data_IF_847545360173
#
_entry.id   IF_847545360173
#
_cell.length_a   1.000
_cell.length_b   1.000
_cell.length_c   1.000
_cell.angle_alpha   90.00
_cell.angle_beta   90.00
_cell.angle_gamma   90.00
#
_symmetry.space_group_name_H-M   'P 1'
#
loop_
_entity.id
_entity.type
_entity.pdbx_description
1 polymer ?
#
# COMPACT_ATOMS: atom_id res chain seq x y z
N UNK A 1 -12.52 -28.26 1.33
CA UNK A 1 -10.82 -28.43 0.30
C UNK A 1 -11.41 -27.92 -0.92
N UNK A 2 -10.85 -26.79 -1.25
CA UNK A 2 -10.92 -26.03 -2.78
C UNK A 2 -9.87 -25.16 -2.65
N UNK A 3 -8.55 -26.20 -2.93
CA UNK A 3 -7.66 -25.53 -3.85
C UNK A 3 -7.89 -25.69 -5.07
N UNK A 4 -7.48 -24.78 -6.13
CA UNK A 4 -6.50 -24.47 -7.19
C UNK A 4 -7.10 -23.34 -7.98
N UNK A 5 -6.11 -22.71 -8.62
CA UNK A 5 -6.00 -21.73 -9.85
C UNK A 5 -6.78 -20.52 -9.32
N UNK A 6 -5.82 -19.72 -8.64
CA UNK A 6 -5.97 -18.54 -8.32
C UNK A 6 -4.53 -17.60 -8.49
N UNK A 7 -3.13 -18.23 -8.70
CA UNK A 7 -2.22 -17.92 -8.66
C UNK A 7 -1.62 -17.65 -10.37
N UNK A 8 -2.51 -17.68 -11.29
CA UNK A 8 -1.86 -17.17 -13.00
C UNK A 8 -2.23 -16.03 -13.27
N UNK A 9 -3.72 -15.32 -12.53
CA UNK A 9 -3.81 -14.09 -13.37
C UNK A 9 -3.08 -12.96 -12.58
N UNK A 10 -2.75 -13.04 -11.69
CA UNK A 10 -2.54 -11.88 -10.50
C UNK A 10 -0.57 -10.93 -11.14
N UNK A 11 -0.36 -12.22 -12.06
CA UNK A 11 1.21 -11.57 -11.98
C UNK A 11 1.99 -11.07 -13.23
N UNK A 12 0.45 -11.18 -14.23
CA UNK A 12 0.89 -10.21 -15.53
C UNK A 12 -0.03 -8.71 -14.95
N UNK A 13 -0.02 -8.26 -14.33
CA UNK A 13 -0.66 -6.67 -13.73
C UNK A 13 0.45 -5.89 -13.36
N UNK A 14 1.24 -5.93 -13.18
CA UNK A 14 2.59 -5.35 -12.45
C UNK A 14 3.33 -4.55 -13.79
N UNK A 15 3.47 -4.91 -14.94
CA UNK A 15 4.08 -4.71 -15.63
C UNK A 15 3.92 -3.27 -16.53
N UNK A 16 2.24 -3.06 -16.48
CA UNK A 16 1.88 -2.40 -17.54
C UNK A 16 1.62 -0.73 -16.86
N UNK A 17 1.48 -0.72 -15.20
CA UNK A 17 1.19 0.88 -14.91
C UNK A 17 2.81 1.50 -14.27
N UNK A 18 3.48 0.98 -14.65
CA UNK A 18 4.98 1.71 -14.22
C UNK A 18 6.04 2.43 -14.97
N UNK A 19 5.43 1.99 -16.36
CA UNK A 19 5.92 2.49 -17.81
C UNK A 19 5.60 3.96 -18.29
N UNK A 20 5.37 4.71 -17.49
CA UNK A 20 4.94 5.65 -17.99
C UNK A 20 5.16 7.07 -17.36
N UNK A 21 6.14 7.74 -17.71
CA UNK A 21 6.83 9.28 -17.40
C UNK A 21 7.52 9.78 -16.35
N UNK A 22 8.71 9.27 -16.25
CA UNK A 22 9.33 10.68 -15.35
C UNK A 22 9.59 10.76 -14.22
N UNK A 23 8.79 9.34 -13.55
CA UNK A 23 9.13 9.68 -11.47
C UNK A 23 10.18 8.28 -11.04
N UNK A 24 10.95 8.87 -10.46
CA UNK A 24 12.21 7.76 -10.28
C UNK A 24 11.45 6.82 -9.70
N UNK A 25 11.80 5.42 -9.48
CA UNK A 25 11.01 4.54 -9.86
C UNK A 25 10.37 4.32 -7.96
N UNK A 26 9.36 4.57 -7.58
CA UNK A 26 9.06 4.51 -6.27
C UNK A 26 9.29 2.94 -5.73
N UNK A 27 9.46 2.22 -6.32
CA UNK A 27 9.67 0.33 -5.99
C UNK A 27 10.95 -0.10 -6.30
N UNK A 28 11.68 0.99 -6.67
CA UNK A 28 13.08 0.74 -6.51
C UNK A 28 14.10 -0.22 -5.38
N UNK A 29 14.81 -1.15 -5.99
CA UNK A 29 15.66 -2.33 -4.84
C UNK A 29 15.95 -1.25 -3.55
N UNK A 30 15.44 -1.85 -2.42
CA UNK A 30 15.57 -1.59 -1.02
C UNK A 30 15.00 -0.37 -0.98
N UNK A 31 13.87 0.14 -1.79
CA UNK A 31 12.50 1.46 -0.99
C UNK A 31 12.02 1.05 -0.34
N UNK A 32 11.46 -0.06 1.00
CA UNK A 32 11.42 -0.94 2.10
C UNK A 32 11.69 -1.30 2.57
N UNK A 33 13.39 -0.51 2.90
CA UNK A 33 14.25 -0.01 4.19
C UNK A 33 14.34 1.33 4.36
N UNK A 34 14.89 1.09 5.80
CA UNK A 34 15.25 2.02 6.94
C UNK A 34 13.88 2.92 7.27
N UNK A 35 12.75 2.77 7.22
CA UNK A 35 11.54 3.20 7.92
C UNK A 35 11.72 3.46 9.40
N UNK A 36 11.67 4.87 10.12
CA UNK A 36 11.50 4.77 11.21
C UNK A 36 10.31 5.54 11.93
N UNK A 37 9.17 5.55 11.16
CA UNK A 37 7.82 5.99 11.78
C UNK A 37 7.04 5.95 12.60
N UNK A 38 7.26 4.20 13.41
CA UNK A 38 6.46 3.75 14.13
C UNK A 38 5.83 4.21 14.80
N UNK A 39 6.36 5.42 15.84
CA UNK A 39 6.19 5.77 17.33
C UNK A 39 5.93 7.34 16.90
N UNK A 40 5.55 8.26 15.94
CA UNK A 40 5.75 9.20 16.09
C UNK A 40 3.98 9.75 15.55
N UNK A 41 4.28 11.14 15.72
CA UNK A 41 2.67 11.29 15.54
C UNK A 41 2.72 11.90 14.09
N UNK A 42 1.11 11.68 13.58
CA UNK A 42 0.58 11.87 12.49
C UNK A 42 0.62 13.53 11.68
N UNK A 43 1.43 14.23 12.56
CA UNK A 43 2.41 15.72 12.28
C UNK A 43 3.61 15.23 11.36
N UNK A 44 4.65 14.37 12.52
CA UNK A 44 5.13 14.59 12.25
C UNK A 44 5.60 13.43 10.41
N UNK A 45 4.32 12.68 10.79
CA UNK A 45 4.84 11.50 9.54
C UNK A 45 4.39 12.62 8.66
N UNK A 46 3.72 13.64 8.50
CA UNK A 46 2.86 14.49 7.32
C UNK A 46 4.58 15.34 7.05
N UNK A 47 5.07 15.44 7.67
CA UNK A 47 6.55 16.07 6.89
C UNK A 47 8.10 15.09 6.93
N UNK A 48 7.72 13.64 7.07
CA UNK A 48 8.46 12.96 6.88
C UNK A 48 8.43 12.99 4.94
N UNK A 49 10.11 12.14 4.39
CA UNK A 49 10.24 11.99 2.76
C UNK A 49 8.71 11.13 2.77
N UNK A 50 8.86 11.16 1.46
CA UNK A 50 7.92 9.96 0.53
C UNK A 50 8.73 8.28 0.91
N UNK A 51 10.08 8.75 0.57
CA UNK A 51 10.89 7.37 0.96
C UNK A 51 11.08 6.71 2.19
N UNK A 52 10.93 7.16 3.66
CA UNK A 52 10.46 7.48 4.90
C UNK A 52 9.30 6.73 5.17
N UNK A 53 8.37 7.39 4.48
CA UNK A 53 6.73 7.29 4.59
C UNK A 53 6.28 5.75 4.12
N UNK A 54 6.99 5.43 3.12
CA UNK A 54 6.54 4.07 2.44
C UNK A 54 6.99 3.38 3.24
N UNK A 55 8.59 3.43 3.05
CA UNK A 55 9.19 2.31 3.81
C UNK A 55 8.95 1.52 5.22
N UNK A 56 7.86 3.20 5.90
CA UNK A 56 7.30 2.69 7.28
C UNK A 56 6.21 2.19 7.01
N UNK A 57 5.53 2.23 5.96
CA UNK A 57 4.46 1.88 5.69
C UNK A 57 4.85 0.30 5.52
N UNK A 58 5.90 -0.31 4.31
CA UNK A 58 6.36 -1.35 4.85
C UNK A 58 6.54 -2.26 5.64
N UNK A 59 7.21 -1.57 6.65
CA UNK A 59 7.13 -2.60 7.52
C UNK A 59 5.82 -2.47 8.83
N UNK A 60 5.00 -1.58 9.01
CA UNK A 60 3.44 -1.47 9.42
C UNK A 60 2.52 -2.69 8.28
N UNK A 61 2.84 -2.99 6.65
CA UNK A 61 1.82 -4.06 6.53
C UNK A 61 2.60 -5.50 6.51
N UNK A 62 4.00 -5.72 7.12
CA UNK A 62 4.96 -6.75 7.38
C UNK A 62 4.25 -7.12 8.54
N UNK A 63 4.10 -6.25 9.70
CA UNK A 63 3.73 -6.49 11.34
C UNK A 63 2.01 -7.08 11.09
N UNK A 64 1.34 -6.02 10.12
CA UNK A 64 -0.36 -6.35 10.56
C UNK A 64 -0.44 -7.84 9.53
N UNK A 65 0.14 -8.04 8.42
CA UNK A 65 -0.23 -8.90 7.10
C UNK A 65 0.92 -9.78 7.47
N UNK A 66 1.35 -10.68 7.91
CA UNK A 66 2.47 -11.06 7.97
C UNK A 66 2.40 -12.17 6.71
N UNK A 67 1.47 -12.82 6.36
CA UNK A 67 1.26 -13.60 5.33
C UNK A 67 1.13 -13.42 3.81
N UNK A 68 1.72 -11.89 4.02
CA UNK A 68 1.43 -10.92 2.77
C UNK A 68 2.11 -11.61 1.69
N UNK A 69 1.84 -12.09 0.13
CA UNK A 69 3.06 -12.07 -0.56
C UNK A 69 3.99 -11.08 -0.83
N UNK A 70 5.28 -10.83 -1.29
CA UNK A 70 6.38 -10.29 -1.49
C UNK A 70 5.68 -9.26 -2.81
N UNK A 71 5.02 -9.81 -3.56
CA UNK A 71 4.59 -9.21 -5.16
C UNK A 71 3.25 -8.51 -4.49
N UNK A 72 2.79 -8.21 -3.68
CA UNK A 72 1.77 -7.74 -2.86
C UNK A 72 2.26 -6.58 -2.16
N UNK A 73 3.00 -6.69 -1.48
CA UNK A 73 3.60 -5.49 -0.56
C UNK A 73 3.93 -3.74 -1.09
N UNK A 74 4.04 -3.44 -2.13
CA UNK A 74 4.34 -2.75 -3.11
C UNK A 74 2.89 -1.85 -2.89
N UNK A 75 1.19 -2.28 -3.14
CA UNK A 75 0.47 -2.25 -3.41
C UNK A 75 -0.09 -2.01 -1.90
N UNK A 76 -0.05 -2.81 -1.30
CA UNK A 76 -0.51 -2.62 0.34
C UNK A 76 0.27 -1.59 1.13
N UNK A 77 1.85 -1.55 0.97
CA UNK A 77 2.64 -0.49 1.37
C UNK A 77 1.89 1.02 1.04
N UNK A 78 1.64 1.47 -0.15
CA UNK A 78 0.89 2.47 -1.11
C UNK A 78 -0.21 2.59 -0.20
N UNK A 79 -1.06 1.97 -0.19
CA UNK A 79 -2.48 2.16 0.39
C UNK A 79 -2.06 2.57 1.71
N UNK A 80 -1.49 1.52 2.31
CA UNK A 80 -1.32 2.57 3.93
C UNK A 80 -0.99 4.02 3.84
N UNK A 81 0.04 3.78 3.31
CA UNK A 81 0.45 5.09 3.00
C UNK A 81 -0.53 6.13 2.51
N UNK A 82 -1.27 5.93 2.03
CA UNK A 82 -1.92 7.08 1.57
C UNK A 82 -3.04 7.58 2.64
N UNK A 83 -3.23 6.44 2.77
CA UNK A 83 -4.97 6.18 4.36
C UNK A 83 -3.63 7.13 5.56
N UNK A 84 -2.81 7.03 6.03
CA UNK A 84 -1.78 7.74 6.89
C UNK A 84 -1.86 8.93 6.77
N UNK A 85 -1.32 9.36 5.25
CA UNK A 85 -1.19 10.79 4.89
C UNK A 85 -2.14 11.86 4.59
N UNK A 86 -3.92 10.92 4.41
CA UNK A 86 -4.94 11.32 4.14
C UNK A 86 -5.33 11.72 5.58
N UNK A 87 -4.83 10.85 6.74
CA UNK A 87 -5.27 10.67 8.17
C UNK A 87 -4.66 12.31 8.59
N UNK A 88 -3.01 12.20 8.10
CA UNK A 88 -2.56 13.68 9.32
C UNK A 88 -2.90 14.56 8.40
N UNK A 89 -3.03 14.80 7.01
CA UNK A 89 -4.17 16.52 6.77
C UNK A 89 -5.10 16.41 7.67
N UNK A 90 -6.08 15.54 7.70
CA UNK A 90 -7.44 15.54 8.66
C UNK A 90 -6.59 16.14 9.63
N UNK A 91 -6.32 15.45 10.55
CA UNK A 91 -5.57 15.81 12.03
C UNK A 91 -4.15 16.48 12.13
N UNK A 92 -4.28 17.67 11.64
CA UNK A 92 -2.58 18.31 11.40
C UNK A 92 -2.58 18.99 12.42
N UNK A 93 -3.53 19.22 13.80
CA UNK A 93 -3.57 20.17 14.90
C UNK A 93 -3.09 19.14 16.32
N UNK A 94 -3.35 17.68 16.06
CA UNK A 94 -3.79 16.59 17.12
C UNK A 94 -2.51 15.64 17.31
N UNK A 95 -2.38 15.57 18.41
CA UNK A 95 -1.00 14.73 18.78
C UNK A 95 -1.40 13.41 18.74
N UNK A 96 -2.18 12.77 17.51
CA UNK A 96 -2.74 11.40 17.25
C UNK A 96 -1.26 10.37 16.90
N UNK A 97 -0.82 9.95 17.39
CA UNK A 97 0.13 8.75 17.18
C UNK A 97 -0.38 7.65 15.78
N UNK A 98 0.28 7.63 14.81
CA UNK A 98 0.63 6.95 13.50
C UNK A 98 0.06 5.12 13.92
N UNK A 99 0.28 4.83 15.21
CA UNK A 99 0.37 3.31 15.35
C UNK A 99 -1.26 3.29 15.83
N UNK A 100 -2.28 4.14 16.20
CA UNK A 100 -3.47 4.52 16.33
C UNK A 100 -3.92 4.46 15.44
N UNK A 101 -3.86 4.72 13.83
CA UNK A 101 -4.70 4.57 12.44
C UNK A 101 -3.88 3.19 12.10
N UNK A 102 -3.42 2.49 12.58
CA UNK A 102 -2.76 1.85 11.17
C UNK A 102 -4.05 0.52 11.60
N UNK A 103 -4.68 0.09 12.06
CA UNK A 103 -5.36 -1.07 12.08
C UNK A 103 -6.60 -0.59 10.76
N UNK A 104 -6.90 0.78 11.26
CA UNK A 104 -8.14 1.43 10.20
C UNK A 104 -7.44 1.32 8.88
N UNK A 105 -5.93 1.92 8.46
CA UNK A 105 -5.59 2.44 7.68
C UNK A 105 -5.60 0.51 6.94
N UNK A 106 -4.82 -0.58 7.21
CA UNK A 106 -5.22 -2.01 7.03
C UNK A 106 -6.04 -2.27 6.04
N UNK A 107 -7.99 -2.24 6.89
CA UNK A 107 -8.87 -2.37 6.15
C UNK A 107 -9.07 -1.27 5.24
N UNK A 108 -8.47 -0.09 5.26
CA UNK A 108 -8.84 0.89 4.01
C UNK A 108 -7.97 0.14 2.61
N UNK A 109 -6.69 -0.52 3.12
CA UNK A 109 -5.83 -0.98 2.13
C UNK A 109 -6.53 -2.31 1.51
N UNK A 110 -7.18 -3.52 2.28
CA UNK A 110 -7.68 -4.37 1.58
C UNK A 110 -9.00 -4.00 0.98
N UNK A 111 -10.01 -3.53 1.07
CA UNK A 111 -10.72 -3.38 1.01
C UNK A 111 -10.63 -2.35 -0.45
N UNK A 112 -9.94 -1.70 -0.76
CA UNK A 112 -9.52 -0.98 -1.45
C UNK A 112 -8.79 -1.86 -2.34
N UNK A 113 -7.93 -2.59 -1.97
CA UNK A 113 -7.15 -3.69 -2.83
C UNK A 113 -8.34 -4.67 -3.61
N UNK A 114 -9.17 -4.83 -3.16
CA UNK A 114 -10.21 -6.35 -3.42
C UNK A 114 -10.74 -5.38 -4.37
N UNK A 115 -11.66 -3.86 -4.53
CA UNK A 115 -12.42 -3.04 -5.15
C UNK A 115 -11.60 -3.04 -6.84
N UNK A 116 -10.36 -3.06 -6.60
CA UNK A 116 -9.47 -2.37 -7.48
C UNK A 116 -9.63 -4.09 -8.39
N UNK A 117 -9.03 -5.48 -7.83
CA UNK A 117 -9.12 -6.64 -8.34
C UNK A 117 -10.52 -6.86 -9.34
N UNK A 118 -11.78 -6.48 -8.48
CA UNK A 118 -12.87 -6.59 -9.09
C UNK A 118 -13.27 -5.32 -10.43
N UNK A 119 -13.04 -4.30 -10.22
CA UNK A 119 -12.95 -3.44 -11.71
C UNK A 119 -12.25 -4.27 -12.75
N UNK A 120 -10.72 -4.47 -11.85
CA UNK A 120 -9.62 -5.10 -13.23
C UNK A 120 -10.60 -6.17 -13.87
N UNK A 121 -10.87 -7.59 -13.15
CA UNK A 121 -11.86 -8.63 -13.55
C UNK A 121 -12.75 -8.25 -14.61
N UNK A 122 -13.89 -7.01 -14.70
CA UNK A 122 -14.68 -6.78 -15.00
C UNK A 122 -14.65 -5.93 -16.19
N UNK A 123 -13.42 -5.21 -16.51
CA UNK A 123 -12.45 -4.75 -17.70
C UNK A 123 -12.37 -5.67 -18.66
N UNK A 124 -11.48 -6.80 -18.44
CA UNK A 124 -11.42 -7.98 -19.28
C UNK A 124 -12.11 -8.53 -19.31
N UNK A 125 -13.47 -8.73 -18.41
CA UNK A 125 -14.26 -9.54 -19.22
C UNK A 125 -15.61 -8.66 -20.05
N UNK A 126 -15.35 -7.11 -20.45
CA UNK A 126 -15.60 -6.15 -21.40
C UNK A 126 -14.78 -6.40 -22.65
N UNK A 127 -13.33 -6.45 -22.50
CA UNK A 127 -12.46 -6.89 -23.70
C UNK A 127 -12.92 -7.89 -24.16
N UNK A 128 -13.61 -8.68 -24.14
CA UNK A 128 -13.14 -10.07 -24.94
C UNK A 128 -14.72 -10.29 -25.38
N UNK A 129 -15.64 -8.89 -25.81
CA UNK A 129 -16.49 -8.88 -26.63
C UNK A 129 -15.72 -8.40 -28.13
#
# INVERSE_FOLDING_TARGET
MFVKTLTGLLVLLVCGVLGACGKTDRFADGWDQGGNLHDVSLREWAFATDANRLASAADFVREFIPALPAVSLPLASALVEKCLTESAYIAAIEEIGVRSRIEPCIEYAQQTAQSLAQEYAKRQGVSSQ
#
